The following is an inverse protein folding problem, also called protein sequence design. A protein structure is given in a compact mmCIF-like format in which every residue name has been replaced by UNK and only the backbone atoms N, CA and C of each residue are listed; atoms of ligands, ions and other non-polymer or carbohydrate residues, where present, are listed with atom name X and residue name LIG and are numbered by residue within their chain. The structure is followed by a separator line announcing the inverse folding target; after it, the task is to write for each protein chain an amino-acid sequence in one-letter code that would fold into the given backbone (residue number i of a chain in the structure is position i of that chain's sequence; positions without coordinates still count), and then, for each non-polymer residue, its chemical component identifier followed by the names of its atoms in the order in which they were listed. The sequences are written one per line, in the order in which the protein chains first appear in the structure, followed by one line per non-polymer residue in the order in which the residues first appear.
data_IF_625841460048
#
_entry.id   IF_625841460048
#
_cell.length_a   1.000
_cell.length_b   1.000
_cell.length_c   1.000
_cell.angle_alpha   90.00
_cell.angle_beta   90.00
_cell.angle_gamma   90.00
#
_symmetry.space_group_name_H-M   'P 1'
#
loop_
_entity.id
_entity.type
_entity.pdbx_description
1 polymer ?
#
# COMPACT_ATOMS: atom_id res chain seq x y z
N UNK A 1 1.79 -0.98 7.80
CA UNK A 1 0.93 0.40 6.76
C UNK A 1 0.91 0.20 5.69
N UNK A 2 -0.07 0.56 5.15
CA UNK A 2 -0.65 0.73 3.70
C UNK A 2 -0.70 1.90 3.39
N UNK A 3 0.02 2.66 2.56
CA UNK A 3 -0.39 3.85 1.75
C UNK A 3 -0.69 4.03 0.44
N UNK A 4 -1.51 4.83 -0.15
CA UNK A 4 -2.34 5.06 -1.40
C UNK A 4 -2.15 6.40 -1.91
N UNK A 5 -1.94 6.74 -3.43
CA UNK A 5 -1.90 8.11 -3.74
C UNK A 5 -2.46 7.63 -5.36
N UNK A 6 -3.14 8.99 -5.41
CA UNK A 6 -3.36 9.12 -6.75
C UNK A 6 -2.03 9.83 -7.32
N UNK A 7 -2.92 10.27 -9.19
CA UNK A 7 -1.78 11.64 -9.49
C UNK A 7 -1.09 12.09 -8.98
N UNK A 8 -1.57 13.35 -8.09
CA UNK A 8 -0.72 14.02 -7.16
C UNK A 8 0.44 13.68 -6.65
N UNK A 9 0.58 12.18 -6.32
CA UNK A 9 2.06 12.16 -6.10
C UNK A 9 1.84 12.18 -4.23
N UNK A 10 0.95 12.23 -3.89
CA UNK A 10 0.67 12.23 -2.28
C UNK A 10 -0.35 10.91 -1.77
N UNK A 11 0.39 10.63 -0.82
CA UNK A 11 0.59 9.81 -0.40
C UNK A 11 -0.56 9.28 0.87
N UNK A 12 -1.52 8.99 1.23
CA UNK A 12 -3.02 8.91 2.09
C UNK A 12 -3.09 7.55 2.89
N UNK A 13 -3.11 7.18 3.64
CA UNK A 13 -3.45 6.16 5.05
C UNK A 13 -4.58 5.06 4.32
N UNK A 14 -4.27 4.50 3.43
CA UNK A 14 -4.94 2.99 3.06
C UNK A 14 -5.48 2.12 3.66
N UNK A 15 -7.07 1.82 3.57
CA UNK A 15 -7.82 0.80 4.12
C UNK A 15 -7.96 -0.37 2.93
N UNK A 16 -7.82 -1.78 3.45
CA UNK A 16 -7.33 -2.56 2.07
C UNK A 16 -8.20 -4.56 3.01
N UNK A 17 -8.08 -5.51 1.97
CA UNK A 17 -8.49 -5.97 2.37
C UNK A 17 -8.28 -7.04 1.48
N UNK A 18 -8.43 -8.78 1.19
CA UNK A 18 -7.92 -9.62 0.26
C UNK A 18 -9.10 -9.82 -0.13
N UNK A 19 -9.22 -9.82 -1.61
CA UNK A 19 -10.58 -10.41 -2.18
C UNK A 19 -9.71 -11.33 -3.49
N UNK A 20 -10.47 -12.64 -3.63
CA UNK A 20 -9.68 -13.63 -4.33
C UNK A 20 -8.68 -13.63 -4.67
N UNK A 21 -7.68 -13.85 -3.81
CA UNK A 21 -6.16 -13.58 -3.73
C UNK A 21 -5.65 -12.08 -3.91
N UNK A 22 -6.32 -11.09 -4.09
CA UNK A 22 -5.92 -9.81 -4.41
C UNK A 22 -5.99 -8.74 -3.33
N UNK A 23 -5.12 -7.72 -3.35
CA UNK A 23 -5.24 -6.99 -2.14
C UNK A 23 -5.70 -5.98 -3.13
N UNK A 24 -7.17 -5.22 -2.07
CA UNK A 24 -7.85 -4.13 -2.59
C UNK A 24 -7.75 -3.29 -1.72
N UNK A 25 -7.44 -1.97 -2.26
CA UNK A 25 -6.62 -1.02 -1.57
C UNK A 25 -7.55 0.36 -1.89
N UNK A 26 -8.07 1.03 -0.92
CA UNK A 26 -8.56 2.71 -1.21
C UNK A 26 -8.10 3.13 0.08
N UNK A 27 -8.46 4.61 -0.03
CA UNK A 27 -8.94 5.66 0.97
C UNK A 27 -9.72 6.64 0.58
N UNK A 28 -10.37 7.42 1.70
CA UNK A 28 -11.46 8.45 1.02
C UNK A 28 -10.82 9.54 0.83
N UNK A 29 -9.27 10.14 0.59
CA UNK A 29 -8.94 11.19 0.36
C UNK A 29 -8.60 10.51 -1.38
N UNK A 30 -8.42 9.68 -1.52
CA UNK A 30 -7.82 9.46 -2.83
C UNK A 30 -9.20 8.34 -3.70
N UNK A 31 -9.07 9.30 -4.61
CA UNK A 31 -10.50 8.77 -5.84
C UNK A 31 -9.89 8.74 -6.71
N UNK A 32 -9.26 8.46 -7.70
CA UNK A 32 -8.19 7.84 -8.62
C UNK A 32 -6.85 7.53 -8.02
N UNK A 33 -7.03 6.53 -7.39
CA UNK A 33 -5.67 5.50 -7.28
C UNK A 33 -4.98 5.02 -8.23
N UNK A 34 -4.01 5.73 -8.09
CA UNK A 34 -2.51 5.12 -9.23
C UNK A 34 -1.52 4.36 -8.28
N UNK A 35 -1.20 4.62 -7.59
CA UNK A 35 -0.05 3.92 -6.68
C UNK A 35 -0.16 3.56 -5.09
N UNK A 36 0.66 2.38 -4.65
CA UNK A 36 0.35 1.69 -3.58
C UNK A 36 1.78 1.45 -2.84
N UNK A 37 2.32 2.19 -1.77
CA UNK A 37 3.22 2.01 -1.02
C UNK A 37 2.85 0.84 0.39
N UNK A 38 3.38 -0.02 0.69
CA UNK A 38 3.11 -1.28 2.19
C UNK A 38 4.81 -1.14 2.91
N UNK A 39 4.43 -0.55 3.71
CA UNK A 39 5.80 -0.22 4.73
C UNK A 39 6.85 -0.14 4.58
N UNK A 40 6.50 1.56 3.85
CA UNK A 40 7.44 2.05 3.21
C UNK A 40 7.69 3.58 4.43
N UNK A 41 8.11 2.88 5.60
CA UNK A 41 8.27 4.31 7.02
C UNK A 41 9.28 3.27 7.73
N UNK A 42 10.09 4.20 8.67
CA UNK A 42 10.79 3.70 9.04
C UNK A 42 10.79 2.67 10.53
N UNK A 43 9.23 2.52 11.10
CA UNK A 43 8.76 2.20 12.13
C UNK A 43 7.17 1.41 12.14
N UNK A 44 7.56 0.91 11.15
CA UNK A 44 6.02 0.78 10.51
C UNK A 44 6.09 -0.67 10.95
N UNK A 45 5.23 -1.23 11.72
CA UNK A 45 4.27 -2.95 12.11
C UNK A 45 3.80 -2.88 10.80
N UNK A 46 4.29 -4.40 9.78
CA UNK A 46 3.47 -4.95 9.40
C UNK A 46 2.23 -5.98 9.22
N UNK A 47 1.37 -6.17 9.10
CA UNK A 47 0.32 -6.68 9.38
C UNK A 47 -0.54 -7.69 7.68
N UNK A 48 0.68 -7.54 6.78
CA UNK A 48 0.39 -8.52 5.49
C UNK A 48 1.01 -9.40 6.10
N UNK A 49 0.19 -10.60 5.56
CA UNK A 49 0.86 -11.96 5.26
C UNK A 49 0.43 -12.74 3.55
N UNK A 50 1.22 -13.71 3.32
CA UNK A 50 1.19 -14.30 1.86
C UNK A 50 0.33 -15.52 2.45
N UNK A 51 -0.10 -15.96 1.36
CA UNK A 51 -0.91 -17.52 1.40
C UNK A 51 -0.22 -18.57 2.06
N UNK A 52 1.18 -18.61 1.98
CA UNK A 52 2.06 -19.50 2.74
C UNK A 52 2.37 -19.03 4.23
N UNK A 53 1.79 -17.91 4.83
CA UNK A 53 1.81 -17.73 6.44
C UNK A 53 3.86 -16.96 6.65
N UNK A 54 3.79 -16.70 5.20
CA UNK A 54 5.07 -15.42 6.05
C UNK A 54 4.73 -13.92 5.49
N UNK A 55 5.00 -13.17 6.80
CA UNK A 55 5.15 -12.31 5.97
C UNK A 55 5.62 -11.17 4.98
N UNK A 56 5.08 -10.47 4.00
CA UNK A 56 4.91 -9.94 2.98
C UNK A 56 5.81 -8.71 3.15
N UNK A 57 6.87 -8.81 2.34
CA UNK A 57 8.12 -7.50 2.01
C UNK A 57 7.42 -6.61 1.82
N UNK A 58 8.40 -5.23 2.16
CA UNK A 58 7.86 -3.91 1.69
C UNK A 58 7.68 -3.51 0.33
N UNK A 59 6.82 -2.90 0.12
CA UNK A 59 6.55 -3.22 -1.60
C UNK A 59 5.98 -2.04 -2.06
N UNK A 60 6.85 -0.98 -3.10
CA UNK A 60 5.76 0.49 -3.68
C UNK A 60 5.35 -0.11 -5.51
N UNK A 61 4.30 0.38 -5.80
CA UNK A 61 3.72 0.32 -7.15
C UNK A 61 4.36 1.20 -8.29
N UNK A 62 4.72 2.43 -7.71
CA UNK A 62 5.20 3.36 -8.82
C UNK A 62 6.57 3.43 -8.56
N UNK A 63 7.33 3.96 -9.38
CA UNK A 63 8.85 4.24 -10.18
C UNK A 63 9.25 5.52 -9.69
N UNK A 64 8.63 6.28 -8.82
CA UNK A 64 8.53 7.73 -8.58
C UNK A 64 10.07 7.91 -7.82
N UNK A 65 10.54 9.12 -7.44
CA UNK A 65 12.02 8.94 -6.64
C UNK A 65 11.33 9.46 -5.79
N UNK A 66 12.35 8.71 -4.79
CA UNK A 66 12.33 8.61 -3.14
C UNK A 66 12.77 9.74 -3.24
N UNK A 67 12.42 11.05 -2.32
CA UNK A 67 12.70 12.08 -1.15
C UNK A 67 13.92 12.01 0.02
#
# INVERSE_FOLDING_TARGET
ALLIAGTNKVFYPAEAKIEKGKLVAWSKNVKEPVAVRYQFCNACIGNLVSQTGLPVAPFRTDDWEVE
#
